data_IF_128808279281
#
_entry.id   IF_128808279281
#
_cell.length_a   1.000
_cell.length_b   1.000
_cell.length_c   1.000
_cell.angle_alpha   90.00
_cell.angle_beta   90.00
_cell.angle_gamma   90.00
#
_symmetry.space_group_name_H-M   'P 1'
#
loop_
_entity.id
_entity.type
_entity.pdbx_description
1 polymer ?
#
# COMPACT_ATOMS: atom_id res chain seq x y z
N UNK A 1 -5.47 -14.21 22.94
CA UNK A 1 -4.68 -14.47 21.61
C UNK A 1 -3.98 -12.66 21.45
N UNK A 2 -2.75 -12.79 20.97
CA UNK A 2 -2.10 -11.09 21.00
C UNK A 2 -3.18 -10.85 19.40
N UNK A 3 -3.61 -9.75 18.96
CA UNK A 3 -4.08 -9.09 17.99
C UNK A 3 -3.08 -8.52 16.99
N UNK A 4 -3.12 -9.23 16.42
CA UNK A 4 -1.93 -9.38 14.66
C UNK A 4 -2.58 -7.90 14.11
N UNK A 5 -1.61 -7.15 13.75
CA UNK A 5 -1.84 -5.83 12.45
C UNK A 5 -1.19 -6.10 11.06
N UNK A 6 -1.97 -6.02 9.81
CA UNK A 6 -1.55 -4.96 8.59
C UNK A 6 -0.83 -4.36 8.79
N UNK A 7 0.15 -3.55 8.42
CA UNK A 7 1.15 -2.29 8.53
C UNK A 7 1.88 -1.99 6.90
N UNK A 8 0.90 -0.93 6.25
CA UNK A 8 1.69 -0.89 5.03
C UNK A 8 2.80 0.48 5.57
N UNK A 9 3.75 0.67 5.86
CA UNK A 9 4.66 2.02 6.09
C UNK A 9 5.07 2.08 4.82
N UNK A 10 4.92 3.75 4.86
CA UNK A 10 5.98 4.60 4.11
C UNK A 10 7.31 5.60 4.71
N UNK A 11 8.24 5.51 4.23
CA UNK A 11 9.80 5.58 4.41
C UNK A 11 10.48 6.82 3.77
N UNK A 12 10.26 7.98 4.05
CA UNK A 12 11.29 8.99 3.41
C UNK A 12 12.78 9.19 3.57
N UNK A 13 13.41 8.80 2.55
CA UNK A 13 14.97 8.30 2.73
C UNK A 13 15.76 9.83 2.89
N UNK A 14 14.65 11.06 2.54
CA UNK A 14 15.88 12.13 2.65
C UNK A 14 15.26 13.25 3.70
N UNK A 15 13.70 12.60 4.09
CA UNK A 15 13.25 13.44 4.85
C UNK A 15 12.43 14.76 4.76
N UNK A 16 12.73 14.81 3.26
CA UNK A 16 12.22 16.35 2.81
C UNK A 16 10.39 16.35 2.22
N UNK A 17 9.73 15.37 2.23
CA UNK A 17 8.68 14.89 1.71
C UNK A 17 7.65 15.45 3.16
N UNK A 18 7.91 14.25 3.89
CA UNK A 18 7.25 14.03 5.69
C UNK A 18 5.96 13.74 4.93
N UNK A 19 4.83 13.58 6.03
CA UNK A 19 3.48 12.58 5.86
C UNK A 19 3.03 13.61 5.91
N UNK A 20 2.65 14.95 6.16
CA UNK A 20 1.90 16.21 5.54
C UNK A 20 1.68 15.90 3.95
N UNK A 21 2.58 16.01 2.87
CA UNK A 21 2.28 15.34 1.31
C UNK A 21 1.82 14.20 1.13
N UNK A 22 1.85 13.68 1.92
CA UNK A 22 0.93 11.66 1.70
C UNK A 22 -0.52 11.91 2.28
N UNK A 23 -0.53 13.42 3.59
CA UNK A 23 -1.95 13.23 3.66
C UNK A 23 -2.48 14.28 2.96
N UNK A 24 -2.13 14.97 2.01
CA UNK A 24 -2.82 15.59 1.09
C UNK A 24 -2.85 14.85 -0.31
N UNK A 25 -2.09 14.03 -0.56
CA UNK A 25 -2.03 13.17 -1.70
C UNK A 25 -3.92 12.36 -1.53
N UNK A 26 -3.45 11.67 -0.08
CA UNK A 26 -5.10 11.11 0.42
C UNK A 26 -5.89 11.58 -0.13
N UNK A 27 -6.16 12.71 0.27
CA UNK A 27 -7.29 13.73 0.19
C UNK A 27 -7.88 13.42 -1.58
N UNK A 28 -6.86 13.49 -2.45
CA UNK A 28 -7.12 13.16 -3.77
C UNK A 28 -8.10 12.19 -4.18
N UNK A 29 -7.22 10.78 -3.33
CA UNK A 29 -7.74 9.51 -3.58
C UNK A 29 -9.38 9.53 -2.72
N UNK A 30 -9.67 10.26 -2.03
CA UNK A 30 -10.89 9.91 -0.64
C UNK A 30 -12.00 10.07 -1.94
N UNK A 31 -11.66 10.93 -3.03
CA UNK A 31 -12.90 11.12 -3.84
C UNK A 31 -13.14 9.86 -4.88
N UNK A 32 -12.60 9.42 -4.82
CA UNK A 32 -12.60 8.23 -6.18
C UNK A 32 -13.43 6.96 -5.49
N UNK A 33 -13.70 6.02 -6.13
CA UNK A 33 -14.97 5.11 -6.60
C UNK A 33 -13.98 3.80 -6.08
N UNK A 34 -14.19 2.54 -5.13
CA UNK A 34 -13.22 1.86 -5.15
C UNK A 34 -12.79 0.86 -6.40
N UNK A 35 -13.39 1.09 -7.50
CA UNK A 35 -12.88 0.65 -8.62
C UNK A 35 -12.17 1.60 -9.69
N UNK A 36 -12.29 3.21 -9.13
CA UNK A 36 -11.14 3.63 -9.61
C UNK A 36 -9.79 4.10 -9.03
N UNK A 37 -10.06 3.46 -8.04
CA UNK A 37 -9.10 2.97 -7.02
C UNK A 37 -7.91 2.35 -7.69
N UNK A 38 -9.24 1.42 -8.40
CA UNK A 38 -8.47 -0.16 -8.46
C UNK A 38 -7.68 -0.10 -9.85
N UNK A 39 -8.15 1.13 -10.59
CA UNK A 39 -7.57 1.68 -11.82
C UNK A 39 -6.61 2.49 -11.92
N UNK A 40 -6.32 3.47 -10.94
CA UNK A 40 -5.30 4.03 -10.52
C UNK A 40 -3.84 3.39 -9.60
N UNK A 41 -4.50 2.35 -9.31
CA UNK A 41 -3.19 1.30 -8.88
C UNK A 41 -2.77 0.51 -9.59
N UNK A 42 -3.45 0.14 -10.51
CA UNK A 42 -2.47 -0.42 -11.68
C UNK A 42 -1.92 0.40 -12.91
N UNK A 43 -2.85 1.98 -12.74
CA UNK A 43 -1.90 2.60 -13.82
C UNK A 43 -0.53 2.91 -13.10
N UNK A 44 -0.63 2.91 -11.77
CA UNK A 44 0.89 3.53 -11.33
C UNK A 44 1.43 2.52 -11.41
N UNK A 45 1.45 1.14 -11.16
CA UNK A 45 2.52 0.30 -11.53
C UNK A 45 3.08 0.09 -12.47
N UNK A 46 2.97 0.64 -13.77
CA UNK A 46 3.51 0.94 -15.12
C UNK A 46 3.29 2.37 -15.64
N UNK A 47 3.52 3.27 -14.99
CA UNK A 47 3.80 4.82 -15.07
C UNK A 47 5.10 5.00 -15.02
N UNK A 48 6.24 5.28 -15.98
CA UNK A 48 7.36 5.59 -16.06
C UNK A 48 7.50 7.12 -15.52
N UNK A 49 7.76 7.43 -14.44
CA UNK A 49 8.31 8.57 -14.07
C UNK A 49 9.59 8.93 -12.93
N UNK A 50 10.25 9.74 -13.10
CA UNK A 50 11.14 10.18 -11.61
C UNK A 50 11.37 9.30 -10.53
N UNK A 51 12.53 8.67 -10.34
CA UNK A 51 12.63 8.11 -9.01
C UNK A 51 12.35 9.46 -7.88
N UNK A 52 11.28 8.47 -6.96
CA UNK A 52 11.36 9.15 -5.79
C UNK A 52 12.17 8.71 -4.29
N UNK A 53 12.91 9.06 -4.04
CA UNK A 53 13.96 9.12 -2.88
C UNK A 53 12.49 7.82 -1.71
N UNK A 54 11.92 7.65 -1.93
CA UNK A 54 11.23 7.12 -0.60
C UNK A 54 10.74 5.44 -1.08
N UNK A 55 10.46 4.79 -0.38
CA UNK A 55 9.79 2.83 -0.16
C UNK A 55 8.71 2.85 0.87
N UNK A 56 8.17 2.29 0.63
CA UNK A 56 7.35 1.92 0.88
C UNK A 56 7.07 -0.09 1.24
N UNK A 57 7.03 -1.00 2.65
CA UNK A 57 7.18 -1.80 2.54
C UNK A 57 5.74 -2.16 3.50
N UNK A 58 5.33 -3.59 3.92
CA UNK A 58 4.57 -4.26 4.06
C UNK A 58 4.89 -5.60 5.00
N UNK A 59 3.92 -5.30 6.41
CA UNK A 59 4.27 -5.74 7.61
C UNK A 59 3.15 -6.49 7.93
N UNK A 60 3.33 -7.66 8.97
CA UNK A 60 2.68 -8.33 9.46
C UNK A 60 2.88 -8.26 11.15
N UNK A 61 2.37 -7.43 12.39
CA UNK A 61 2.91 -7.13 13.42
C UNK A 61 2.20 -7.33 14.57
N UNK A 62 2.31 -8.08 15.95
CA UNK A 62 1.42 -8.32 17.23
C UNK A 62 1.95 -6.41 17.54
N UNK A 63 2.75 -5.45 17.67
CA UNK A 63 3.26 -4.46 18.21
C UNK A 63 2.89 -3.69 17.22
N UNK A 64 2.61 -1.96 17.08
CA UNK A 64 3.05 -1.18 16.55
C UNK A 64 4.71 -1.16 16.30
N UNK A 65 5.16 -1.35 15.38
CA UNK A 65 6.57 -0.93 15.12
C UNK A 65 7.03 0.24 15.44
N UNK A 66 8.42 -0.38 15.78
CA UNK A 66 9.49 1.07 16.75
C UNK A 66 9.93 1.79 15.09
N UNK A 67 9.18 2.99 14.83
CA UNK A 67 9.69 3.88 13.97
C UNK A 67 9.94 5.03 14.04
N UNK A 68 11.80 4.99 12.81
CA UNK A 68 12.14 6.58 13.53
C UNK A 68 11.57 7.27 12.47
N UNK A 69 12.33 8.25 12.73
CA UNK A 69 11.15 9.92 12.40
C UNK A 69 10.95 10.03 10.75
N UNK A 70 11.66 9.18 10.21
CA UNK A 70 11.12 9.21 8.70
C UNK A 70 10.41 7.92 8.26
N UNK A 71 9.89 7.08 8.78
CA UNK A 71 8.90 6.16 9.20
C UNK A 71 7.90 6.53 9.49
N UNK A 72 6.40 5.90 8.91
CA UNK A 72 5.41 6.82 9.27
C UNK A 72 4.28 5.27 8.58
N UNK A 73 3.56 5.19 9.56
CA UNK A 73 2.49 3.83 9.04
C UNK A 73 1.35 4.78 8.54
N UNK A 74 1.03 4.39 7.26
CA UNK A 74 0.13 5.25 6.36
C UNK A 74 -1.35 4.04 6.16
N UNK A 75 -1.20 2.96 6.42
CA UNK A 75 -2.34 2.19 7.16
C UNK A 75 -2.38 1.27 8.26
N UNK A 76 -3.35 0.63 8.56
CA UNK A 76 -3.43 -0.48 9.83
C UNK A 76 -4.16 -0.49 9.70
N UNK A 77 -4.46 -2.39 9.32
CA UNK A 77 -6.06 -3.15 9.50
C UNK A 77 -5.40 -4.37 10.49
N UNK A 78 -6.98 -4.96 10.94
CA UNK A 78 -7.33 -5.81 11.69
C UNK A 78 -7.90 -6.96 10.82
N UNK A 79 -7.63 -8.04 11.42
CA UNK A 79 -7.82 -9.19 10.14
C UNK A 79 -10.04 -9.55 10.29
N UNK A 80 -10.65 -9.52 9.68
CA UNK A 80 -11.62 -9.58 9.48
C UNK A 80 -12.24 -8.14 9.71
N UNK A 81 -11.43 -7.19 9.86
CA UNK A 81 -12.20 -5.34 10.12
C UNK A 81 -11.46 -5.04 8.79
N UNK A 82 -10.64 -5.30 7.80
CA UNK A 82 -9.70 -4.34 7.15
C UNK A 82 -11.20 -3.60 6.21
N UNK A 83 -11.29 -2.02 6.17
CA UNK A 83 -11.74 -1.41 5.12
C UNK A 83 -11.04 -1.90 4.15
N UNK A 84 -11.82 -2.12 2.85
CA UNK A 84 -10.66 -2.75 1.71
C UNK A 84 -10.87 -1.29 0.44
N UNK A 85 -11.12 -0.57 1.07
CA UNK A 85 -11.49 1.06 0.28
C UNK A 85 -10.28 1.64 1.13
N UNK A 86 -9.87 2.35 2.20
CA UNK A 86 -9.21 2.71 3.06
C UNK A 86 -7.96 1.79 2.95
N UNK A 87 -7.63 0.85 2.40
CA UNK A 87 -6.31 0.07 2.18
C UNK A 87 -5.83 0.34 1.13
N UNK A 88 -6.87 0.39 -0.06
CA UNK A 88 -6.68 1.17 -1.13
C UNK A 88 -6.18 2.58 -1.55
N UNK A 89 -6.81 3.54 -0.79
CA UNK A 89 -6.44 5.38 -0.75
C UNK A 89 -4.84 4.50 -0.25
N UNK A 90 -4.82 4.47 0.78
CA UNK A 90 -3.31 4.09 1.49
C UNK A 90 -2.60 3.40 0.55
N UNK A 91 -2.47 2.53 -0.13
CA UNK A 91 -1.64 1.62 -1.18
C UNK A 91 -1.75 2.67 -2.26
N UNK A 92 -2.42 3.18 -3.08
CA UNK A 92 -2.49 4.23 -4.24
C UNK A 92 -1.59 5.07 -3.66
N UNK A 93 -1.67 5.99 -2.41
CA UNK A 93 -0.94 7.07 -2.11
C UNK A 93 0.63 6.57 -1.81
N UNK A 94 0.70 5.69 -0.91
CA UNK A 94 1.84 5.04 -1.11
C UNK A 94 2.44 4.62 -2.25
N UNK A 95 2.36 4.15 -3.32
CA UNK A 95 2.66 3.82 -4.52
C UNK A 95 3.50 4.71 -4.94
N UNK A 96 2.43 5.91 -5.23
CA UNK A 96 2.54 7.36 -5.67
C UNK A 96 3.32 8.51 -5.29
N UNK A 97 4.00 8.14 -4.01
CA UNK A 97 4.98 8.63 -3.05
C UNK A 97 6.24 7.67 -3.31
N UNK A 98 6.57 6.38 -4.16
CA UNK A 98 7.57 5.70 -4.08
C UNK A 98 8.01 5.59 -5.09
N UNK A 99 9.63 5.09 -4.80
CA UNK A 99 9.92 4.08 -6.36
C UNK A 99 9.32 3.65 -6.92
N UNK A 100 9.08 3.77 -8.67
CA UNK A 100 8.21 2.92 -9.05
C UNK A 100 9.22 1.43 -9.40
N UNK A 101 10.27 1.01 -9.39
CA UNK A 101 10.78 -0.04 -9.48
C UNK A 101 10.58 -1.35 -8.20
N UNK A 102 9.81 -0.85 -6.88
CA UNK A 102 9.50 -1.09 -5.98
C UNK A 102 7.61 -1.48 -6.27
N UNK A 103 7.21 -1.04 -7.35
CA UNK A 103 5.87 -1.19 -7.19
C UNK A 103 5.30 -2.97 -7.12
N UNK A 104 5.52 -3.64 -8.29
CA UNK A 104 5.62 -4.33 -8.77
C UNK A 104 5.90 -5.65 -7.19
N UNK A 105 6.95 -5.42 -6.67
CA UNK A 105 7.23 -6.41 -5.66
C UNK A 105 6.13 -5.65 -4.46
N UNK A 106 6.22 -4.84 -4.20
CA UNK A 106 4.79 -4.52 -3.36
C UNK A 106 3.57 -4.80 -3.02
N UNK A 107 3.19 -5.12 -4.21
CA UNK A 107 1.57 -5.30 -4.85
C UNK A 107 2.01 -7.15 -4.31
N UNK A 108 2.73 -7.65 -4.80
CA UNK A 108 3.48 -9.35 -4.45
C UNK A 108 3.32 -9.25 -3.11
N UNK A 109 3.59 -8.60 -2.03
CA UNK A 109 4.06 -8.25 -0.83
C UNK A 109 2.83 -8.29 -0.24
N UNK A 110 1.98 -7.19 -0.77
CA UNK A 110 0.89 -7.18 0.15
C UNK A 110 0.05 -8.31 -0.32
N UNK A 111 -0.38 -9.20 -1.63
CA UNK A 111 -1.02 -10.11 -1.52
C UNK A 111 -0.60 -11.63 -0.69
N UNK A 112 0.73 -11.49 -0.55
CA UNK A 112 1.10 -12.58 0.33
C UNK A 112 1.15 -12.44 1.39
N UNK A 113 0.91 -11.38 1.97
CA UNK A 113 0.61 -10.70 3.46
C UNK A 113 -1.03 -11.28 3.95
N UNK A 114 -1.69 -10.46 2.91
CA UNK A 114 -3.21 -10.82 2.70
C UNK A 114 -3.43 -12.25 2.98
N UNK A 115 -2.89 -13.26 2.19
CA UNK A 115 -3.20 -14.44 2.14
C UNK A 115 -3.03 -15.39 3.16
N UNK A 116 -2.49 -14.84 4.46
CA UNK A 116 -1.47 -15.47 5.14
C UNK A 116 -2.90 -14.76 6.61
N UNK A 117 -3.23 -13.42 6.59
CA UNK A 117 -3.95 -12.47 7.83
C UNK A 117 -5.36 -12.46 7.60
N UNK A 118 -6.04 -12.29 6.04
CA UNK A 118 -7.29 -12.15 6.07
C UNK A 118 -7.36 -12.39 4.43
N UNK A 119 -8.31 -14.07 4.42
CA UNK A 119 -8.41 -14.42 3.23
C UNK A 119 -9.42 -13.77 1.98
N UNK A 120 -10.59 -13.11 3.41
CA UNK A 120 -11.30 -12.42 2.25
C UNK A 120 -10.81 -11.43 1.47
N UNK A 121 -10.19 -10.60 1.81
CA UNK A 121 -9.32 -9.56 1.67
C UNK A 121 -8.25 -9.83 0.36
N UNK A 122 -7.74 -10.77 0.57
CA UNK A 122 -6.46 -11.68 -0.37
C UNK A 122 -7.49 -11.75 -1.47
N UNK A 123 -8.41 -12.85 -1.48
CA UNK A 123 -8.97 -12.74 -2.75
C UNK A 123 -9.86 -12.14 -3.43
N UNK A 124 -9.98 -11.02 -2.76
CA UNK A 124 -11.00 -9.44 -3.46
C UNK A 124 -9.46 -8.51 -4.35
N UNK A 125 -8.41 -9.06 -3.63
CA UNK A 125 -7.35 -7.99 -4.00
C UNK A 125 -6.48 -8.42 -5.07
N UNK A 126 -6.02 -10.04 -4.97
CA UNK A 126 -6.11 -10.83 -5.90
C UNK A 126 -6.60 -10.58 -7.51
N UNK A 127 -7.75 -10.85 -7.32
CA UNK A 127 -8.49 -10.92 -8.52
C UNK A 127 -8.69 -9.07 -8.92
N UNK A 128 -8.69 -8.51 -7.96
CA UNK A 128 -9.03 -6.89 -8.75
C UNK A 128 -7.69 -6.31 -9.35
N UNK A 129 -6.13 -6.35 -8.61
CA UNK A 129 -4.84 -5.90 -8.51
C UNK A 129 -4.29 -7.20 -9.17
N UNK A 130 -3.93 -8.18 -8.16
CA UNK A 130 -2.45 -9.01 -7.93
C UNK A 130 -2.29 -9.81 -9.10
N UNK A 131 -3.27 -10.63 -9.54
CA UNK A 131 -3.36 -11.47 -10.44
C UNK A 131 -3.12 -10.86 -11.78
N UNK A 132 -3.63 -9.19 -12.09
CA UNK A 132 -3.28 -8.75 -13.66
C UNK A 132 -1.79 -8.46 -13.06
N UNK A 133 -1.25 -7.16 -12.39
CA UNK A 133 0.46 -7.63 -12.03
C UNK A 133 1.12 -8.42 -12.59
N UNK A 134 1.15 -9.61 -11.95
CA UNK A 134 1.66 -10.89 -12.01
C UNK A 134 1.46 -11.25 -13.68
N UNK A 135 0.60 -11.36 -14.54
CA UNK A 135 0.29 -11.51 -15.46
C UNK A 135 0.87 -10.68 -16.33
N UNK A 136 1.04 -9.20 -16.18
CA UNK A 136 2.17 -8.01 -17.35
C UNK A 136 3.21 -8.62 -16.95
N UNK A 137 4.22 -9.31 -15.94
CA UNK A 137 5.52 -9.97 -15.86
C UNK A 137 5.81 -10.54 -16.92
N UNK A 138 5.13 -11.38 -17.67
CA UNK A 138 4.92 -12.80 -18.42
C UNK A 138 4.91 -12.26 -19.65
#
# INVERSE_FOLDING_TARGET
MKQVYLHIRWEDLHGEIGLDSFNLLRLIYLNLSEQELIEAIKALIFIEREDIAAKFDIHLSENSPVFNERQYVVYKGIAGEINYRDMLISLASALEMSNTLDHVQNIMSLAKCLRSFDREIFDRFAKDIAEEVYYSLK
#
